data_IF_581820983530
#
_entry.id   IF_581820983530
#
_cell.length_a   1.000
_cell.length_b   1.000
_cell.length_c   1.000
_cell.angle_alpha   90.00
_cell.angle_beta   90.00
_cell.angle_gamma   90.00
#
_symmetry.space_group_name_H-M   'P 1'
#
loop_
_entity.id
_entity.type
_entity.pdbx_description
1 polymer ?
#
# COMPACT_ATOMS: atom_id res chain seq x y z
N UNK A 1 -13.16 20.90 4.43
CA UNK A 1 -13.66 19.71 4.83
C UNK A 1 -14.18 19.71 6.40
N UNK A 2 -15.55 19.65 6.94
CA UNK A 2 -16.07 19.11 8.45
C UNK A 2 -15.97 18.04 8.28
N UNK A 3 -15.55 17.20 9.38
CA UNK A 3 -15.81 15.90 10.10
C UNK A 3 -17.16 14.92 9.81
N UNK A 4 -17.88 15.80 9.76
CA UNK A 4 -19.27 15.26 9.66
C UNK A 4 -19.49 15.27 7.79
N UNK A 5 -18.76 15.79 6.86
CA UNK A 5 -18.97 15.44 5.39
C UNK A 5 -17.99 14.32 5.17
N UNK A 6 -18.16 13.23 5.09
CA UNK A 6 -17.81 11.76 4.65
C UNK A 6 -18.07 11.82 3.27
N UNK A 7 -16.98 11.19 2.88
CA UNK A 7 -17.19 11.05 1.05
C UNK A 7 -18.05 9.68 0.95
N UNK A 8 -18.83 9.79 -0.42
CA UNK A 8 -19.68 8.62 -0.61
C UNK A 8 -18.61 7.36 -1.14
N UNK A 9 -18.62 6.48 -0.44
CA UNK A 9 -17.98 5.02 -0.40
C UNK A 9 -18.08 4.76 -1.87
N UNK A 10 -17.20 4.09 -2.70
CA UNK A 10 -17.05 3.42 -3.61
C UNK A 10 -17.26 1.54 -3.37
N UNK A 11 -18.38 1.37 -3.78
CA UNK A 11 -18.99 0.29 -3.69
C UNK A 11 -18.18 -1.14 -4.43
N UNK A 12 -17.81 -0.43 -5.67
CA UNK A 12 -17.53 -1.29 -6.68
C UNK A 12 -16.28 -0.52 -7.40
N UNK A 13 -14.76 -1.17 -7.82
CA UNK A 13 -14.08 -0.88 -8.61
C UNK A 13 -14.84 -0.44 -9.92
N UNK A 14 -14.35 0.18 -11.07
CA UNK A 14 -14.48 0.82 -12.10
C UNK A 14 -14.28 -0.23 -13.17
N UNK A 15 -15.03 -0.68 -13.87
CA UNK A 15 -14.90 -1.61 -15.04
C UNK A 15 -14.38 -3.33 -14.32
N UNK A 16 -15.07 -3.22 -13.11
CA UNK A 16 -15.10 -4.76 -12.58
C UNK A 16 -15.77 -5.61 -13.57
N UNK A 17 -16.59 -5.81 -14.16
CA UNK A 17 -16.98 -6.67 -15.40
C UNK A 17 -16.93 -5.86 -16.67
N UNK A 18 -16.09 -4.86 -17.08
CA UNK A 18 -15.68 -4.23 -18.33
C UNK A 18 -14.85 -4.87 -18.87
N UNK A 19 -14.58 -4.29 -20.15
CA UNK A 19 -13.26 -4.70 -20.93
C UNK A 19 -12.10 -3.87 -20.12
N UNK A 20 -10.99 -4.33 -19.58
CA UNK A 20 -9.98 -3.98 -19.07
C UNK A 20 -8.49 -4.48 -19.18
N UNK A 21 -7.71 -3.75 -20.12
CA UNK A 21 -6.20 -4.06 -19.98
C UNK A 21 -5.15 -4.40 -18.57
N UNK A 22 -4.43 -5.20 -18.52
CA UNK A 22 -3.44 -4.62 -17.21
C UNK A 22 -2.49 -3.49 -18.08
N UNK A 23 -2.48 -2.39 -17.08
CA UNK A 23 -1.42 -1.41 -17.73
C UNK A 23 0.07 -1.88 -16.56
N UNK A 24 0.99 -1.78 -17.34
CA UNK A 24 2.18 -2.13 -17.14
C UNK A 24 2.60 -0.87 -16.48
N UNK A 25 3.88 -1.08 -15.81
CA UNK A 25 4.41 0.07 -15.29
C UNK A 25 5.75 0.37 -16.19
N UNK A 26 6.61 -0.56 -17.22
CA UNK A 26 6.88 0.16 -17.85
C UNK A 26 6.78 0.57 -18.88
N UNK A 27 7.47 1.60 -19.86
CA UNK A 27 7.07 2.17 -20.82
C UNK A 27 6.50 1.43 -21.67
N UNK A 28 5.49 1.77 -22.89
CA UNK A 28 5.00 1.31 -23.64
C UNK A 28 5.45 1.40 -25.11
N UNK A 29 5.85 3.05 -25.05
CA UNK A 29 6.29 3.56 -26.24
C UNK A 29 6.99 2.41 -27.13
N UNK A 30 6.95 2.92 -28.40
CA UNK A 30 7.56 1.74 -29.46
C UNK A 30 7.35 0.11 -28.93
N UNK A 31 6.43 -0.26 -28.08
CA UNK A 31 6.56 -1.60 -27.89
C UNK A 31 5.35 -2.13 -28.35
N UNK A 32 4.14 -1.03 -27.73
CA UNK A 32 2.51 -1.52 -28.38
C UNK A 32 1.95 -0.03 -28.73
N UNK A 33 1.97 0.20 -29.97
CA UNK A 33 1.08 1.17 -30.27
C UNK A 33 -0.13 2.17 -29.68
N UNK A 34 -0.34 2.95 -28.95
CA UNK A 34 -1.17 3.38 -28.36
C UNK A 34 -1.64 2.83 -26.47
N UNK A 35 -1.19 1.82 -26.22
CA UNK A 35 -0.87 1.34 -25.44
C UNK A 35 -0.85 2.20 -23.83
N UNK A 36 -1.26 2.26 -22.81
CA UNK A 36 -0.82 3.17 -21.49
C UNK A 36 0.06 2.67 -20.72
N UNK A 37 0.70 2.97 -19.73
CA UNK A 37 2.06 2.65 -18.91
C UNK A 37 2.00 3.42 -17.64
N UNK A 38 1.93 2.94 -16.00
CA UNK A 38 2.53 4.01 -15.43
C UNK A 38 3.40 5.08 -15.45
N UNK A 39 4.81 4.57 -16.42
CA UNK A 39 5.53 5.39 -16.76
C UNK A 39 5.47 6.65 -17.93
N UNK A 40 4.54 6.02 -18.84
CA UNK A 40 4.12 7.05 -19.87
C UNK A 40 2.89 7.75 -19.84
N UNK A 41 1.69 7.10 -19.27
CA UNK A 41 0.66 7.38 -19.11
C UNK A 41 0.09 6.89 -20.52
N UNK A 42 -0.77 7.98 -21.24
CA UNK A 42 -1.12 7.38 -22.62
C UNK A 42 -0.07 8.36 -23.46
N UNK A 43 0.36 7.37 -24.41
CA UNK A 43 1.65 7.49 -24.99
C UNK A 43 1.55 8.96 -26.22
N UNK A 44 2.39 9.34 -26.91
CA UNK A 44 2.51 10.78 -27.05
C UNK A 44 1.69 10.45 -28.62
N UNK A 45 1.90 9.52 -29.25
CA UNK A 45 1.05 8.72 -30.55
C UNK A 45 -0.52 9.15 -30.23
N UNK A 46 -0.93 8.97 -28.90
CA UNK A 46 -2.58 8.78 -28.58
C UNK A 46 -3.13 10.56 -28.56
N UNK A 47 -2.19 11.26 -28.61
CA UNK A 47 -2.59 13.00 -28.27
C UNK A 47 -2.45 13.64 -29.65
N UNK A 48 -2.33 13.00 -30.82
CA UNK A 48 -2.02 13.32 -32.42
C UNK A 48 -3.70 13.21 -32.85
N UNK A 49 -3.57 14.23 -33.75
CA UNK A 49 -4.43 13.88 -35.09
C UNK A 49 -4.48 13.18 -35.68
N UNK A 50 -5.60 12.18 -36.03
CA UNK A 50 -5.98 10.98 -36.77
C UNK A 50 -5.89 11.26 -38.10
N UNK A 51 -5.14 12.50 -38.70
CA UNK A 51 -4.62 12.68 -40.16
C UNK A 51 -3.17 12.67 -39.92
N UNK A 52 -2.60 12.78 -39.05
CA UNK A 52 -0.88 13.05 -38.43
C UNK A 52 -0.71 11.46 -38.34
N UNK A 53 -1.74 9.94 -38.69
CA UNK A 53 -0.79 9.23 -37.67
C UNK A 53 -1.57 9.08 -36.13
N UNK A 54 -1.83 9.73 -35.91
CA UNK A 54 -2.37 9.26 -34.26
C UNK A 54 -3.25 8.46 -34.25
N UNK A 55 -3.05 7.53 -33.25
CA UNK A 55 -4.15 6.79 -32.69
C UNK A 55 -5.11 6.63 -31.42
N UNK A 56 -6.21 6.73 -31.33
CA UNK A 56 -6.87 7.31 -30.29
C UNK A 56 -6.10 6.43 -28.64
N UNK A 57 -6.78 6.83 -27.62
CA UNK A 57 -6.88 6.14 -26.48
C UNK A 57 -7.55 4.98 -26.26
N UNK A 58 -7.21 3.48 -25.91
CA UNK A 58 -7.94 2.86 -26.31
C UNK A 58 -8.62 2.36 -24.74
N UNK A 59 -9.69 2.68 -25.06
CA UNK A 59 -10.71 2.48 -23.90
C UNK A 59 -10.45 1.42 -22.79
N UNK A 60 -9.60 0.03 -22.89
CA UNK A 60 -9.72 -0.39 -22.05
C UNK A 60 -8.70 -0.37 -21.47
N UNK A 61 -7.38 0.61 -21.61
CA UNK A 61 -6.57 1.15 -21.04
C UNK A 61 -7.09 2.41 -19.55
N UNK A 62 -7.99 2.96 -20.36
CA UNK A 62 -8.90 3.88 -19.07
C UNK A 62 -9.14 3.04 -18.18
N UNK A 63 -9.91 2.16 -18.63
CA UNK A 63 -10.44 0.98 -18.06
C UNK A 63 -9.51 0.40 -17.10
N UNK A 64 -8.52 0.30 -17.45
CA UNK A 64 -7.57 -0.96 -16.56
C UNK A 64 -6.79 0.32 -15.58
N UNK A 65 -6.34 1.22 -15.89
CA UNK A 65 -6.34 2.72 -14.90
C UNK A 65 -7.29 3.08 -13.42
N UNK A 66 -8.13 3.10 -14.44
CA UNK A 66 -9.18 3.84 -13.19
C UNK A 66 -9.70 2.42 -12.20
N UNK A 67 -9.57 1.16 -12.88
CA UNK A 67 -9.96 -0.19 -11.89
C UNK A 67 -8.55 -0.32 -10.96
N UNK A 68 -7.37 0.12 -11.32
CA UNK A 68 -6.45 -0.09 -10.58
C UNK A 68 -6.12 0.64 -9.26
N UNK A 69 -6.76 2.28 -9.76
CA UNK A 69 -7.23 3.13 -8.64
C UNK A 69 -8.41 3.24 -7.83
N UNK A 70 -9.79 2.55 -8.60
CA UNK A 70 -11.01 2.77 -7.50
C UNK A 70 -10.58 1.18 -6.43
N UNK A 71 -9.77 0.16 -7.31
CA UNK A 71 -9.64 -0.84 -6.47
C UNK A 71 -9.29 -0.62 -4.71
N UNK A 72 -7.71 0.89 -5.14
CA UNK A 72 -7.10 0.60 -3.59
C UNK A 72 -7.97 1.65 -3.02
N UNK A 73 -8.32 2.59 -3.06
CA UNK A 73 -9.71 3.66 -2.67
C UNK A 73 -10.48 2.93 -2.05
N UNK A 74 -11.29 1.96 -3.29
CA UNK A 74 -12.29 1.37 -1.62
C UNK A 74 -11.92 0.50 -1.02
N UNK A 75 -10.45 -0.44 -1.17
CA UNK A 75 -9.82 -1.11 0.15
C UNK A 75 -9.56 -0.01 1.34
N UNK A 76 -9.01 1.19 0.70
CA UNK A 76 -8.65 2.09 2.23
C UNK A 76 -9.88 2.66 2.51
N UNK A 77 -11.04 2.68 1.80
CA UNK A 77 -12.45 3.24 1.87
C UNK A 77 -13.04 2.52 2.97
N UNK A 78 -12.36 0.81 2.77
CA UNK A 78 -13.26 -0.04 3.93
C UNK A 78 -12.15 -0.42 5.25
N UNK A 79 -11.37 0.45 5.27
CA UNK A 79 -10.34 0.82 6.73
C UNK A 79 -9.55 -0.55 6.26
N UNK A 80 -8.84 -1.37 5.33
CA UNK A 80 -8.03 -1.92 4.82
C UNK A 80 -6.48 -1.30 5.09
N UNK A 81 -5.67 -2.17 5.26
CA UNK A 81 -4.51 -2.22 5.55
C UNK A 81 -3.73 -2.78 5.24
N UNK A 82 -2.34 -2.20 4.77
CA UNK A 82 -1.38 -3.06 3.86
C UNK A 82 -0.23 -3.52 4.63
N UNK A 83 -0.19 -5.25 4.20
CA UNK A 83 1.18 -5.75 4.79
C UNK A 83 2.51 -5.43 3.94
N UNK A 84 3.57 -5.65 4.71
CA UNK A 84 4.67 -5.97 4.02
C UNK A 84 4.69 -6.82 2.83
N UNK A 85 5.38 -5.81 1.60
CA UNK A 85 5.26 -6.52 0.11
C UNK A 85 6.50 -6.43 -0.20
N UNK A 86 7.62 -7.26 -0.46
CA UNK A 86 8.62 -7.15 -0.81
C UNK A 86 9.05 -6.47 -2.49
N UNK A 87 7.77 -7.24 -3.20
CA UNK A 87 8.17 -6.62 -4.67
C UNK A 87 7.86 -5.52 -4.40
N UNK A 88 7.08 -4.43 -3.50
CA UNK A 88 6.73 -2.85 -3.85
C UNK A 88 7.77 -2.55 -3.10
N UNK A 89 8.38 -3.26 -1.78
CA UNK A 89 9.66 -2.35 -0.64
C UNK A 89 10.70 -2.40 -2.29
N UNK A 90 10.96 -3.94 -2.84
CA UNK A 90 12.32 -3.83 -3.69
C UNK A 90 11.89 -2.95 -5.20
N UNK A 91 10.93 -2.09 -5.35
CA UNK A 91 10.67 -1.44 -6.64
C UNK A 91 11.30 -0.56 -6.41
N UNK A 92 12.41 0.22 -7.56
CA UNK A 92 13.16 0.94 -7.69
C UNK A 92 12.72 2.03 -7.88
N UNK A 93 11.16 1.90 -8.44
CA UNK A 93 10.58 3.36 -8.27
C UNK A 93 9.63 3.99 -6.78
N UNK A 94 10.01 2.98 -5.54
CA UNK A 94 9.49 3.27 -4.46
C UNK A 94 11.23 2.86 -3.71
N UNK A 95 11.62 2.47 -3.65
CA UNK A 95 12.98 2.46 -2.93
C UNK A 95 12.88 1.86 -1.69
N UNK A 96 11.41 1.32 -1.02
CA UNK A 96 11.13 0.93 0.32
C UNK A 96 10.23 1.70 0.82
N UNK A 97 10.20 1.34 2.22
CA UNK A 97 9.03 2.10 3.44
C UNK A 97 9.71 3.36 3.62
N UNK A 98 8.82 4.50 3.80
CA UNK A 98 9.50 5.79 4.08
C UNK A 98 9.35 5.63 5.45
N UNK A 99 10.38 6.62 6.03
CA UNK A 99 10.19 6.39 7.82
C UNK A 99 8.73 7.11 8.27
N UNK A 100 8.25 6.22 8.80
CA UNK A 100 6.63 6.45 9.45
C UNK A 100 5.53 6.11 8.62
N UNK A 101 5.99 4.76 7.51
CA UNK A 101 4.85 4.18 7.38
C UNK A 101 4.36 2.95 8.29
N UNK A 102 3.42 2.68 8.31
CA UNK A 102 2.26 1.91 9.12
C UNK A 102 2.03 0.73 8.20
N UNK A 103 2.59 -0.40 8.64
CA UNK A 103 1.96 -1.75 7.95
C UNK A 103 1.35 -2.30 9.23
N UNK A 104 0.16 -3.56 8.16
CA UNK A 104 -0.33 -4.37 9.39
C UNK A 104 0.96 -5.05 9.00
N UNK A 105 0.79 -6.38 10.22
CA UNK A 105 1.67 -7.73 10.41
C UNK A 105 0.91 -8.68 9.88
N UNK A 106 1.81 -9.59 9.38
CA UNK A 106 1.28 -10.50 8.56
C UNK A 106 0.21 -11.43 9.53
N UNK A 107 0.47 -11.36 10.63
CA UNK A 107 -0.52 -12.51 11.88
C UNK A 107 -1.73 -11.56 11.85
N UNK A 108 -2.46 -10.14 11.40
CA UNK A 108 -3.09 -9.19 11.75
C UNK A 108 -3.35 -8.65 13.38
N UNK A 109 -2.30 -9.18 14.27
CA UNK A 109 -2.32 -8.87 15.47
C UNK A 109 -1.75 -7.43 15.53
N UNK A 110 -1.46 -6.72 14.95
CA UNK A 110 -0.97 -5.56 15.25
C UNK A 110 -0.29 -4.66 13.77
N UNK A 111 0.12 -3.54 14.59
CA UNK A 111 1.09 -2.62 13.04
C UNK A 111 2.65 -2.52 13.51
N UNK A 112 3.44 -2.91 12.58
CA UNK A 112 4.97 -2.50 12.18
C UNK A 112 4.67 -0.54 12.10
N UNK A 113 5.94 -0.06 12.81
CA UNK A 113 5.79 1.48 12.16
C UNK A 113 7.39 1.49 11.42
N UNK A 114 7.66 2.41 10.49
CA UNK A 114 9.05 1.84 9.92
C UNK A 114 9.89 3.38 10.58
N UNK A 115 10.90 3.13 11.06
CA UNK A 115 12.08 3.93 11.86
C UNK A 115 12.78 4.50 10.92
N UNK A 116 13.04 3.75 9.58
CA UNK A 116 14.00 4.57 8.62
C UNK A 116 12.93 4.80 7.26
N UNK A 117 13.63 5.59 6.24
CA UNK A 117 13.74 5.81 4.95
C UNK A 117 14.42 4.62 4.16
N UNK A 118 13.38 4.75 3.41
CA UNK A 118 13.86 3.50 2.49
C UNK A 118 14.06 2.03 2.95
N UNK A 119 12.92 1.73 4.10
CA UNK A 119 12.98 0.30 4.28
C UNK A 119 12.67 -0.82 3.31
N UNK A 120 13.59 -1.63 3.41
CA UNK A 120 12.95 -2.77 2.29
C UNK A 120 13.42 -4.23 3.13
N UNK A 121 13.68 -3.85 4.70
CA UNK A 121 13.39 -5.33 5.15
C UNK A 121 11.73 -5.47 5.55
N UNK A 122 11.75 -6.71 5.73
CA UNK A 122 10.75 -7.63 5.73
C UNK A 122 10.49 -7.63 7.49
N UNK A 123 9.40 -6.80 8.31
CA UNK A 123 9.24 -6.54 9.73
C UNK A 123 8.99 -7.89 10.30
N UNK A 124 8.16 -8.90 9.69
CA UNK A 124 8.08 -10.07 10.31
C UNK A 124 9.44 -11.47 10.03
N UNK A 125 10.45 -10.48 9.77
CA UNK A 125 11.61 -11.55 9.40
C UNK A 125 12.18 -12.47 10.66
N UNK A 126 11.74 -13.73 10.51
CA UNK A 126 12.37 -14.50 11.76
C UNK A 126 13.73 -14.82 11.80
N UNK A 127 14.25 -14.80 10.98
CA UNK A 127 15.73 -14.73 10.63
C UNK A 127 16.79 -13.57 10.58
N UNK A 128 16.10 -12.51 11.44
CA UNK A 128 17.02 -12.11 12.04
C UNK A 128 16.98 -10.46 10.99
N UNK A 129 16.62 -10.71 10.27
CA UNK A 129 17.01 -9.57 8.81
C UNK A 129 15.76 -8.25 8.44
N UNK A 130 15.01 -8.24 9.93
CA UNK A 130 14.24 -7.18 10.10
C UNK A 130 15.00 -6.42 10.68
N UNK A 131 15.00 -5.04 10.72
CA UNK A 131 15.47 -3.54 10.81
C UNK A 131 14.43 -2.81 10.75
N UNK A 132 15.21 -0.93 11.50
CA UNK A 132 14.42 -0.22 11.88
C UNK A 132 12.94 -0.56 11.53
N UNK A 133 12.15 -1.37 12.42
CA UNK A 133 10.42 -1.41 12.76
C UNK A 133 10.37 -1.28 14.13
N UNK A 134 9.48 -0.69 14.17
CA UNK A 134 8.69 -0.44 16.03
C UNK A 134 7.54 -1.55 16.09
N UNK A 135 7.19 -2.12 16.59
CA UNK A 135 5.61 -2.99 16.44
C UNK A 135 4.90 -1.91 17.41
N UNK A 136 3.83 -1.16 16.80
CA UNK A 136 3.24 -0.40 17.12
C UNK A 136 1.74 -1.53 17.73
N UNK A 137 1.16 -1.44 18.98
CA UNK A 137 0.46 -2.26 19.78
C UNK A 137 0.58 -3.50 20.11
N UNK A 138 1.44 -4.19 20.76
CA UNK A 138 2.06 -5.96 21.17
C UNK A 138 0.98 -6.20 21.72
N UNK A 139 -0.64 -5.41 22.21
CA UNK A 139 -1.45 -6.00 23.03
C UNK A 139 -2.75 -5.74 22.11
N UNK A 140 -2.96 -5.16 20.98
CA UNK A 140 -4.14 -4.57 20.11
C UNK A 140 -3.83 -5.73 18.98
N UNK A 141 -5.30 -6.85 18.87
CA UNK A 141 -5.71 -7.85 18.21
C UNK A 141 -6.67 -7.78 17.26
N UNK A 142 -6.86 -7.55 15.45
CA UNK A 142 -7.62 -6.97 14.97
C UNK A 142 -9.29 -7.91 14.78
N UNK A 143 -8.82 -9.23 15.62
CA UNK A 143 -9.14 -10.42 15.55
C UNK A 143 -10.80 -10.61 16.48
N UNK A 144 -10.18 -9.95 17.74
CA UNK A 144 -10.79 -9.62 19.03
C UNK A 144 -11.22 -8.57 19.24
N UNK A 145 -10.60 -7.39 18.28
CA UNK A 145 -11.43 -5.96 19.07
C UNK A 145 -11.34 -5.44 19.93
N UNK A 146 -10.37 -5.79 21.10
CA UNK A 146 -9.63 -5.18 22.33
C UNK A 146 -8.18 -4.88 21.85
N UNK A 147 -8.42 -3.65 22.09
CA UNK A 147 -6.74 -2.91 22.31
C UNK A 147 -6.86 -2.67 24.08
N UNK A 148 -5.97 -3.08 24.59
CA UNK A 148 -5.35 -2.83 26.35
C UNK A 148 -4.63 -1.60 26.13
N UNK A 149 -4.78 -0.21 26.34
CA UNK A 149 -4.31 0.84 26.38
C UNK A 149 -3.17 0.30 27.53
N UNK A 150 -1.79 -0.35 27.16
CA UNK A 150 -1.07 -0.43 28.24
C UNK A 150 -0.40 0.83 28.31
N UNK A 151 -1.23 1.74 29.17
CA UNK A 151 -0.46 3.00 29.92
C UNK A 151 0.08 2.03 31.29
N UNK A 152 0.88 1.43 31.09
CA UNK A 152 2.00 1.17 32.10
C UNK A 152 2.69 2.01 32.78
N UNK A 153 2.61 2.73 33.64
CA UNK A 153 3.04 3.78 34.25
C UNK A 153 4.76 4.20 34.56
N UNK A 154 5.80 4.33 34.03
CA UNK A 154 7.24 3.85 33.76
C UNK A 154 7.80 3.46 35.11
N UNK A 155 7.21 3.20 36.40
CA UNK A 155 7.93 2.97 37.65
C UNK A 155 7.54 1.00 37.32
N UNK A 156 6.87 0.58 36.79
CA UNK A 156 6.47 -0.72 36.82
C UNK A 156 7.67 -1.52 35.93
N UNK A 157 8.33 -0.73 35.58
CA UNK A 157 9.70 -1.75 35.08
C UNK A 157 11.07 -2.50 36.14
N UNK A 158 10.57 -1.75 36.90
CA UNK A 158 11.74 -2.43 38.45
C UNK A 158 10.98 -3.94 39.06
N UNK A 159 9.99 -4.45 39.13
CA UNK A 159 9.36 -5.58 39.44
C UNK A 159 9.64 -6.53 39.55
N UNK A 160 9.83 -6.58 37.84
CA UNK A 160 9.84 -8.00 37.60
C UNK A 160 11.71 -8.64 37.66
N UNK A 161 12.54 -7.62 37.95
CA UNK A 161 14.17 -8.07 37.93
C UNK A 161 14.28 -8.47 39.42
N UNK A 162 13.57 -8.71 40.35
CA UNK A 162 13.74 -9.05 41.66
C UNK A 162 13.01 -10.27 42.13
N UNK A 163 12.24 -10.80 41.31
CA UNK A 163 12.29 -12.29 41.41
C UNK A 163 12.39 -13.45 40.59
N UNK A 164 14.11 -13.27 40.40
CA UNK A 164 14.89 -14.66 39.86
C UNK A 164 16.30 -14.69 40.51
N UNK A 165 16.22 -14.30 41.91
CA UNK A 165 17.67 -13.92 42.88
C UNK A 165 17.02 -14.36 44.46
N UNK A 166 16.20 -15.81 44.52
CA UNK A 166 16.01 -16.68 45.98
C UNK A 166 16.58 -18.01 45.53
#
# INVERSE_FOLDING_TARGET
MQADQTPTLVPLPFATNGLRSNVPERSQIGVTPGAASFNDGFPPVTMQPKTHGGVPPNGRDVNGILYVLSQTVRWVQAGGQFVYSAPFATDPNVGGYPQGAVLLRADYGGFWLSEADNNTTNPDATDGSARNWVSLNTDWNARVARGRFSTAPCWLRWLQAAAIAT
#
